data_IF_637416861150
#
_entry.id   IF_637416861150
#
_cell.length_a   1.000
_cell.length_b   1.000
_cell.length_c   1.000
_cell.angle_alpha   90.00
_cell.angle_beta   90.00
_cell.angle_gamma   90.00
#
_symmetry.space_group_name_H-M   'P 1'
#
loop_
_entity.id
_entity.type
_entity.pdbx_description
1 polymer ?
#
# COMPACT_ATOMS: atom_id res chain seq x y z
N UNK A 1 -7.35 -17.55 23.98
CA UNK A 1 -6.94 -16.94 22.29
C UNK A 1 -6.48 -18.74 22.26
N UNK A 2 -6.85 -19.81 21.02
CA UNK A 2 -6.07 -20.40 20.53
C UNK A 2 -5.05 -20.22 20.04
N UNK A 3 -4.21 -20.84 19.36
CA UNK A 3 -3.34 -20.48 18.12
C UNK A 3 -3.71 -19.82 16.69
N UNK A 4 -4.38 -20.67 16.41
CA UNK A 4 -5.25 -20.51 15.27
C UNK A 4 -6.06 -19.16 15.43
N UNK A 5 -6.73 -18.83 16.45
CA UNK A 5 -7.54 -17.59 16.65
C UNK A 5 -6.19 -16.39 16.82
N UNK A 6 -5.22 -16.56 17.78
CA UNK A 6 -4.20 -15.17 17.41
C UNK A 6 -3.58 -14.95 16.23
N UNK A 7 -3.33 -16.24 15.12
CA UNK A 7 -2.83 -15.74 14.12
C UNK A 7 -3.64 -15.12 13.28
N UNK A 8 -5.10 -15.58 13.25
CA UNK A 8 -5.67 -15.23 12.19
C UNK A 8 -6.30 -13.33 12.59
N UNK A 9 -6.45 -13.01 13.86
CA UNK A 9 -6.45 -11.82 14.38
C UNK A 9 -5.23 -10.76 14.09
N UNK A 10 -3.79 -11.87 14.53
CA UNK A 10 -2.42 -10.64 14.05
C UNK A 10 -2.79 -10.37 12.52
N UNK A 11 -2.88 -11.54 11.66
CA UNK A 11 -2.85 -11.37 10.27
C UNK A 11 -3.52 -10.48 9.83
N UNK A 12 -4.94 -10.44 10.78
CA UNK A 12 -6.03 -9.20 9.55
C UNK A 12 -5.78 -7.92 10.01
N UNK A 13 -5.05 -7.69 11.57
CA UNK A 13 -5.44 -6.56 11.99
C UNK A 13 -3.96 -5.85 11.39
N UNK A 14 -2.77 -6.29 11.64
CA UNK A 14 -1.27 -6.20 10.66
C UNK A 14 -1.60 -5.87 8.82
N UNK A 15 -3.00 -6.71 8.66
CA UNK A 15 -3.21 -6.31 6.97
C UNK A 15 -3.86 -4.63 6.93
N UNK A 16 -4.73 -4.73 8.00
CA UNK A 16 -5.45 -3.40 7.76
C UNK A 16 -4.36 -2.77 8.13
N UNK A 17 -3.49 -2.54 9.11
CA UNK A 17 -2.73 -1.41 9.50
C UNK A 17 -1.79 -1.56 8.67
N UNK A 18 -1.13 -2.39 7.88
CA UNK A 18 -0.11 -2.35 6.55
C UNK A 18 -0.86 -1.55 5.77
N UNK A 19 -2.05 -1.95 5.02
CA UNK A 19 -2.49 -1.13 3.79
C UNK A 19 -3.17 0.51 4.53
N UNK A 20 -3.36 0.36 5.78
CA UNK A 20 -4.09 1.69 5.67
C UNK A 20 -2.52 2.60 6.03
N UNK A 21 -1.31 2.16 6.63
CA UNK A 21 -0.25 3.11 6.71
C UNK A 21 0.01 3.49 5.72
N UNK A 22 0.46 2.08 4.79
CA UNK A 22 1.65 2.43 3.74
C UNK A 22 0.68 2.78 2.65
N UNK A 23 -0.16 3.28 2.45
CA UNK A 23 -0.98 3.99 1.77
C UNK A 23 -1.41 5.67 1.78
N UNK A 24 -1.40 5.79 3.50
CA UNK A 24 -1.45 7.08 3.86
C UNK A 24 0.22 8.06 3.56
N UNK A 25 1.13 7.60 3.87
CA UNK A 25 2.23 8.71 2.89
C UNK A 25 2.14 8.51 1.46
N UNK A 26 2.35 7.81 0.79
CA UNK A 26 1.98 7.77 -0.87
C UNK A 26 1.24 9.11 -0.76
N UNK A 27 -0.42 8.84 -0.26
CA UNK A 27 -1.04 9.85 -0.69
C UNK A 27 -1.18 10.84 -0.42
N UNK A 28 0.10 11.22 0.99
CA UNK A 28 0.44 12.83 1.13
C UNK A 28 1.16 13.07 -0.01
N UNK A 29 2.47 12.23 -0.42
CA UNK A 29 3.68 12.24 -1.61
C UNK A 29 2.53 12.99 -2.65
N UNK A 30 1.60 12.43 -3.07
CA UNK A 30 0.70 12.29 -4.46
C UNK A 30 0.15 13.66 -4.50
N UNK A 31 -0.37 13.86 -2.95
CA UNK A 31 -1.12 15.53 -3.18
C UNK A 31 -0.23 16.51 -3.22
N UNK A 32 0.91 16.31 -2.67
CA UNK A 32 2.13 17.57 -2.93
C UNK A 32 2.25 17.99 -4.13
N UNK A 33 2.57 16.72 -4.83
CA UNK A 33 3.39 16.46 -6.15
C UNK A 33 2.07 17.21 -7.21
N UNK A 34 0.77 16.62 -6.63
CA UNK A 34 -0.15 17.46 -7.64
C UNK A 34 -0.29 18.86 -7.46
N UNK A 35 -0.16 19.66 -6.05
CA UNK A 35 -0.32 21.08 -5.77
C UNK A 35 0.98 21.33 -6.24
N UNK A 36 1.88 21.35 -6.22
CA UNK A 36 3.44 21.54 -6.91
C UNK A 36 2.80 21.66 -8.42
N UNK A 37 2.35 20.60 -9.20
CA UNK A 37 2.23 20.82 -10.23
C UNK A 37 1.45 21.52 -10.61
N UNK A 38 0.32 22.27 -10.17
CA UNK A 38 -0.52 22.96 -10.57
C UNK A 38 0.12 24.33 -10.63
N UNK A 39 0.63 24.55 -9.40
CA UNK A 39 1.19 25.30 -9.15
C UNK A 39 2.46 26.16 -10.24
N UNK A 40 2.92 25.28 -10.81
CA UNK A 40 3.90 25.61 -12.22
C UNK A 40 3.18 25.01 -13.38
N UNK A 41 2.32 24.44 -13.38
CA UNK A 41 1.11 25.25 -14.97
C UNK A 41 0.90 26.27 -14.83
N UNK A 42 0.53 26.92 -13.47
CA UNK A 42 -0.40 28.31 -13.80
C UNK A 42 1.41 28.89 -13.89
N UNK A 43 2.37 28.86 -13.61
CA UNK A 43 3.50 29.66 -13.80
C UNK A 43 4.02 30.10 -15.30
N UNK A 44 3.81 28.81 -15.45
CA UNK A 44 4.62 28.17 -17.06
C UNK A 44 3.26 27.16 -17.81
N UNK A 45 2.44 28.39 -18.35
CA UNK A 45 1.67 26.95 -18.69
C UNK A 45 2.14 26.13 -20.27
N UNK A 46 3.11 26.78 -20.95
CA UNK A 46 4.30 26.82 -22.05
C UNK A 46 4.52 25.13 -21.44
N UNK A 47 4.78 25.07 -20.21
CA UNK A 47 5.67 23.54 -19.94
C UNK A 47 4.45 22.30 -19.80
N UNK A 48 3.33 22.99 -19.73
CA UNK A 48 2.14 21.68 -19.99
C UNK A 48 2.56 20.61 -19.83
N UNK A 49 2.87 20.19 -21.19
CA UNK A 49 3.57 19.07 -21.58
C UNK A 49 4.22 17.70 -20.98
N UNK A 50 5.39 18.70 -20.66
CA UNK A 50 6.31 18.20 -19.68
C UNK A 50 6.08 17.93 -18.43
N UNK A 51 5.77 19.21 -17.45
CA UNK A 51 4.60 19.34 -16.44
C UNK A 51 3.72 17.81 -16.26
N UNK A 52 2.99 17.46 -17.42
CA UNK A 52 2.06 16.45 -16.78
C UNK A 52 2.41 15.28 -17.13
N UNK A 53 3.46 14.96 -17.86
CA UNK A 53 4.38 13.68 -18.50
C UNK A 53 4.86 13.83 -17.06
N UNK A 54 5.79 14.24 -16.66
CA UNK A 54 6.47 14.01 -15.63
C UNK A 54 5.63 13.98 -14.12
N UNK A 55 4.70 14.22 -14.15
CA UNK A 55 3.93 14.06 -12.87
C UNK A 55 3.15 12.87 -12.70
N UNK A 56 2.78 12.56 -14.22
CA UNK A 56 2.35 11.27 -14.10
C UNK A 56 2.83 10.01 -14.21
N UNK A 57 4.48 10.27 -14.81
CA UNK A 57 5.39 9.04 -14.38
C UNK A 57 5.94 9.05 -12.61
N UNK A 58 5.87 10.48 -12.39
CA UNK A 58 5.66 10.53 -10.78
C UNK A 58 5.08 9.79 -9.73
N UNK A 59 3.51 9.99 -10.36
CA UNK A 59 2.85 9.46 -9.26
C UNK A 59 2.76 7.98 -9.26
N UNK A 60 2.77 7.67 -10.93
CA UNK A 60 2.85 6.29 -11.22
C UNK A 60 3.91 5.14 -10.24
N UNK A 61 4.87 5.88 -9.83
CA UNK A 61 5.79 5.14 -8.93
C UNK A 61 5.53 5.67 -7.92
N UNK A 62 5.03 6.42 -6.91
CA UNK A 62 4.49 6.55 -5.57
C UNK A 62 3.13 5.94 -5.93
N UNK A 63 2.29 5.32 -6.56
CA UNK A 63 1.22 4.55 -6.41
C UNK A 63 1.89 2.77 -5.96
N UNK A 64 3.19 3.02 -6.86
CA UNK A 64 4.08 1.43 -6.82
C UNK A 64 3.99 0.84 -5.47
N UNK A 65 4.18 2.03 -4.12
CA UNK A 65 4.94 2.18 -2.90
C UNK A 65 3.25 1.24 -2.84
N UNK A 66 1.77 1.96 -2.77
CA UNK A 66 0.61 1.53 -2.03
C UNK A 66 0.27 -0.22 -2.55
N UNK A 67 0.92 0.00 -3.95
CA UNK A 67 0.32 -1.63 -4.47
C UNK A 67 1.39 -2.45 -3.64
N UNK A 68 2.50 -2.58 -3.54
CA UNK A 68 3.17 -3.91 -2.69
C UNK A 68 2.79 -3.22 -1.75
N UNK A 69 2.40 -2.61 -0.50
CA UNK A 69 1.67 -2.94 0.85
C UNK A 69 0.38 -3.48 0.69
N UNK A 70 -0.62 -3.10 -0.47
CA UNK A 70 -1.59 -4.09 -0.49
C UNK A 70 -1.47 -5.34 -0.93
N UNK A 71 -0.47 -5.53 -1.50
CA UNK A 71 0.19 -7.13 -1.91
C UNK A 71 0.33 -7.84 -0.70
N UNK A 72 1.42 -7.12 0.13
CA UNK A 72 1.33 -7.73 1.63
C UNK A 72 0.30 -8.19 2.30
N UNK A 73 0.00 -7.27 2.19
CA UNK A 73 -1.65 -7.54 3.20
C UNK A 73 -2.82 -8.48 2.71
N UNK A 74 -2.45 -8.32 1.42
CA UNK A 74 -3.36 -9.92 0.69
C UNK A 74 -2.81 -11.42 0.77
N UNK A 75 -1.41 -11.31 0.93
CA UNK A 75 -0.55 -12.21 1.54
C UNK A 75 -1.28 -12.96 2.82
N UNK A 76 -1.22 -11.34 3.51
CA UNK A 76 -1.04 -11.93 5.22
C UNK A 76 -2.76 -12.71 5.39
N UNK A 77 -3.81 -12.32 4.56
CA UNK A 77 -5.39 -12.46 4.37
C UNK A 77 -5.51 -14.03 4.06
N UNK A 78 -5.37 -13.86 2.67
CA UNK A 78 -5.29 -15.00 1.80
C UNK A 78 -4.31 -16.00 1.51
N UNK A 79 -3.16 -16.02 1.50
CA UNK A 79 -2.31 -16.78 1.58
C UNK A 79 -0.82 -16.61 2.29
N UNK A 80 -1.51 -16.57 4.12
CA UNK A 80 -0.25 -16.92 4.87
C UNK A 80 0.16 -17.82 5.33
N UNK A 81 1.34 -17.63 4.74
CA UNK A 81 2.44 -19.14 5.16
C UNK A 81 2.52 -19.85 6.56
N UNK A 82 2.11 -19.08 7.18
CA UNK A 82 2.11 -19.12 9.23
C UNK A 82 0.58 -20.31 9.37
N UNK A 83 -0.07 -19.84 7.88
CA UNK A 83 -1.38 -20.49 8.43
C UNK A 83 -1.87 -22.07 8.37
N UNK A 84 -0.83 -22.97 7.38
CA UNK A 84 -1.13 -23.68 7.48
C UNK A 84 0.02 -24.72 8.32
N UNK A 85 1.00 -23.90 8.90
CA UNK A 85 1.96 -24.99 10.05
C UNK A 85 1.14 -24.57 11.35
N UNK A 86 -0.18 -23.70 11.22
CA UNK A 86 -0.52 -23.26 13.06
C UNK A 86 -1.77 -24.34 12.75
N UNK A 87 -2.32 -24.19 11.79
CA UNK A 87 -3.60 -25.32 11.89
C UNK A 87 -3.09 -26.91 11.72
N UNK A 88 -1.90 -27.49 11.24
CA UNK A 88 -1.19 -28.39 11.31
C UNK A 88 -0.87 -28.71 13.19
N UNK A 89 -0.06 -27.83 13.94
CA UNK A 89 0.06 -28.26 15.30
C UNK A 89 -1.37 -28.03 15.90
N UNK A 90 -2.01 -27.11 15.71
CA UNK A 90 -3.65 -27.53 16.41
C UNK A 90 -4.13 -28.48 16.17
N UNK A 91 -4.27 -29.07 14.93
CA UNK A 91 -5.22 -30.45 14.32
C UNK A 91 -4.38 -31.81 14.69
N UNK A 92 -2.70 -31.47 14.61
CA UNK A 92 -2.44 -32.41 15.00
C UNK A 92 -1.44 -33.21 15.14
N UNK A 93 -1.26 -32.62 14.10
CA UNK A 93 -1.09 -33.77 14.59
C UNK A 93 -0.33 -34.14 13.55
#
# INVERSE_FOLDING_TARGET
MDSTTLIAVASIATAGLTTSIGCMVPALGEGRSVATALSALAQQPDASATITRTLFVGLAMIESMAIYCFVVSMILIFANPFWNHVIAQTTGK
#
